data_IF_054048047901
#
_entry.id   IF_054048047901
#
_cell.length_a   1.000
_cell.length_b   1.000
_cell.length_c   1.000
_cell.angle_alpha   90.00
_cell.angle_beta   90.00
_cell.angle_gamma   90.00
#
_symmetry.space_group_name_H-M   'P 1'
#
loop_
_entity.id
_entity.type
_entity.pdbx_description
1 polymer ?
#
# COMPACT_ATOMS: atom_id res chain seq x y z
N UNK A 1 5.16 27.30 10.05
CA UNK A 1 4.54 28.14 10.18
C UNK A 1 4.52 29.35 8.86
N UNK A 2 6.16 30.07 8.53
CA UNK A 2 6.87 30.43 7.06
C UNK A 2 5.78 30.00 6.25
N UNK A 3 5.94 28.91 5.48
CA UNK A 3 4.87 28.22 4.27
C UNK A 3 3.34 29.17 4.37
N UNK A 4 2.82 29.22 5.83
CA UNK A 4 1.46 29.74 5.62
C UNK A 4 1.62 31.43 5.78
N UNK A 5 3.14 32.10 5.97
CA UNK A 5 3.07 33.38 5.98
C UNK A 5 3.28 33.71 4.43
N UNK A 6 4.10 32.94 3.86
CA UNK A 6 3.77 33.15 2.67
C UNK A 6 3.14 33.18 1.45
N UNK A 7 2.31 32.32 2.26
CA UNK A 7 0.39 31.75 1.12
C UNK A 7 -0.22 33.47 1.31
N UNK A 8 -0.03 33.94 2.98
CA UNK A 8 -0.60 35.15 3.26
C UNK A 8 0.17 36.32 2.56
N UNK A 9 0.85 36.19 2.20
CA UNK A 9 1.62 37.42 1.63
C UNK A 9 1.04 37.24 0.30
N UNK A 10 1.33 35.72 -0.49
CA UNK A 10 0.54 36.01 -2.05
C UNK A 10 -1.12 36.42 -2.14
N UNK A 11 -1.30 35.71 -1.41
CA UNK A 11 -3.20 36.29 -1.46
C UNK A 11 -3.56 37.42 -0.72
N UNK A 12 -2.34 38.63 -0.12
CA UNK A 12 -2.41 39.81 -0.06
C UNK A 12 -2.13 40.67 -0.76
N UNK A 13 -1.83 40.16 -1.64
CA UNK A 13 -1.43 41.02 -3.42
C UNK A 13 -2.68 40.66 -4.32
N UNK A 14 -3.48 40.28 -4.08
CA UNK A 14 -4.62 39.66 -4.92
C UNK A 14 -5.62 40.92 -3.97
N UNK A 15 -6.54 41.35 -5.54
CA UNK A 15 -7.47 42.47 -5.19
C UNK A 15 -8.78 41.81 -4.67
N UNK A 16 -8.84 40.41 -5.34
CA UNK A 16 -10.06 39.53 -5.17
C UNK A 16 -10.37 39.41 -3.50
N UNK A 17 -9.49 39.61 -2.07
CA UNK A 17 -9.27 39.58 -0.73
C UNK A 17 -8.89 40.74 -0.01
N UNK A 18 -10.53 41.26 0.26
CA UNK A 18 -10.60 42.68 1.08
C UNK A 18 -10.16 42.85 2.10
N UNK A 19 -9.44 41.88 2.77
CA UNK A 19 -9.07 41.90 4.26
C UNK A 19 -8.22 41.09 4.08
N UNK A 20 -6.85 41.98 4.97
CA UNK A 20 -5.79 41.22 5.02
C UNK A 20 -5.19 40.08 5.89
N UNK A 21 -5.05 38.55 5.48
CA UNK A 21 -4.93 37.24 5.89
C UNK A 21 -3.47 37.51 6.81
N UNK A 22 -3.82 36.74 7.53
CA UNK A 22 -2.36 36.33 8.67
C UNK A 22 -2.25 34.86 8.49
N UNK A 23 -1.24 34.01 8.32
CA UNK A 23 -0.74 32.60 8.11
C UNK A 23 -1.56 31.85 8.79
N UNK A 24 -1.68 31.99 10.04
CA UNK A 24 -2.47 31.47 11.54
C UNK A 24 -3.55 31.24 10.87
N UNK A 25 -4.29 32.51 10.61
CA UNK A 25 -5.84 32.21 10.42
C UNK A 25 -6.08 31.14 9.02
N UNK A 26 -5.38 31.36 8.00
CA UNK A 26 -5.25 30.74 6.64
C UNK A 26 -5.11 29.08 7.08
N UNK A 27 -4.08 28.96 8.38
CA UNK A 27 -4.06 27.38 8.32
C UNK A 27 -4.85 27.02 9.40
N UNK A 28 -5.62 27.57 10.36
CA UNK A 28 -6.85 27.50 10.85
C UNK A 28 -7.91 26.85 10.15
N UNK A 29 -8.36 28.31 9.26
CA UNK A 29 -9.75 27.74 8.50
C UNK A 29 -9.32 26.98 7.49
N UNK A 30 -8.12 26.74 7.03
CA UNK A 30 -8.09 25.47 6.43
C UNK A 30 -8.05 24.18 6.82
N UNK A 31 -7.33 24.25 8.13
CA UNK A 31 -7.82 22.64 9.03
C UNK A 31 -9.37 22.43 9.12
N UNK A 32 -10.46 23.78 9.50
CA UNK A 32 -11.71 23.73 9.49
C UNK A 32 -12.14 23.34 8.51
N UNK A 33 -12.15 23.60 7.14
CA UNK A 33 -12.82 23.31 6.38
C UNK A 33 -12.59 22.13 5.29
N UNK A 34 -10.91 21.01 5.80
CA UNK A 34 -11.09 19.86 5.54
C UNK A 34 -11.55 18.77 6.60
N UNK A 35 -11.90 19.52 7.60
CA UNK A 35 -12.25 18.88 8.61
C UNK A 35 -13.30 18.70 8.41
N UNK A 36 -14.72 19.64 8.41
CA UNK A 36 -15.76 19.79 7.73
C UNK A 36 -15.93 18.93 6.30
N UNK A 37 -15.24 18.98 5.35
CA UNK A 37 -15.57 18.23 4.32
C UNK A 37 -15.59 16.46 4.95
N UNK A 38 -14.24 16.52 5.41
CA UNK A 38 -14.56 14.48 5.47
C UNK A 38 -15.26 14.50 7.13
N UNK A 39 -15.96 15.22 7.99
CA UNK A 39 -17.24 14.66 8.50
C UNK A 39 -18.47 14.90 7.83
N UNK A 40 -18.31 15.61 6.64
CA UNK A 40 -19.54 15.16 5.56
C UNK A 40 -19.72 14.39 4.77
N UNK A 41 -18.15 14.01 4.25
CA UNK A 41 -18.45 12.90 3.73
C UNK A 41 -18.63 11.47 3.99
N UNK A 42 -18.05 11.51 4.76
CA UNK A 42 -18.32 10.56 6.43
C UNK A 42 -20.11 10.29 6.42
N UNK A 43 -20.60 11.42 6.79
CA UNK A 43 -22.30 11.55 6.50
C UNK A 43 -22.89 11.31 5.79
N UNK A 44 -22.38 11.48 4.29
CA UNK A 44 -22.49 11.66 2.80
C UNK A 44 -23.14 9.94 2.46
N UNK A 45 -21.66 9.42 2.78
CA UNK A 45 -21.47 7.98 2.69
C UNK A 45 -22.33 6.61 3.26
N UNK A 46 -23.10 7.72 4.42
CA UNK A 46 -24.28 6.71 5.32
C UNK A 46 -25.18 6.83 4.83
N UNK A 47 -25.75 8.18 4.04
CA UNK A 47 -27.40 8.35 4.00
C UNK A 47 -27.32 7.98 1.88
N UNK A 48 -26.74 7.96 1.56
CA UNK A 48 -26.54 8.54 -0.79
C UNK A 48 -26.83 7.25 -1.08
N UNK A 49 -28.24 6.96 -1.33
CA UNK A 49 -28.00 5.64 -2.79
C UNK A 49 -28.29 6.39 -4.10
N UNK A 50 -28.25 7.70 -4.16
CA UNK A 50 -28.48 8.79 -5.24
C UNK A 50 -27.46 10.07 -5.95
N UNK A 51 -26.87 10.05 -6.75
CA UNK A 51 -25.58 11.08 -7.21
C UNK A 51 -25.95 12.25 -7.08
N UNK A 52 -25.02 12.98 -6.00
CA UNK A 52 -24.79 14.39 -5.70
C UNK A 52 -24.11 15.05 -6.11
N UNK A 53 -24.80 16.31 -6.85
CA UNK A 53 -23.87 17.20 -7.72
C UNK A 53 -22.69 17.92 -6.86
N UNK A 54 -21.70 17.68 -7.22
CA UNK A 54 -20.55 18.10 -6.19
C UNK A 54 -20.08 19.68 -6.68
N UNK A 55 -20.50 20.52 -6.02
CA UNK A 55 -20.37 21.82 -5.93
C UNK A 55 -18.38 21.91 -6.26
N UNK A 56 -18.24 22.66 -7.13
CA UNK A 56 -16.86 23.27 -7.41
C UNK A 56 -15.30 23.33 -5.83
N UNK A 57 -16.17 23.71 -4.80
CA UNK A 57 -15.54 23.65 -3.61
C UNK A 57 -15.38 21.96 -3.04
N UNK A 58 -15.85 21.36 -3.25
CA UNK A 58 -16.38 19.87 -3.00
C UNK A 58 -14.96 19.27 -3.49
N UNK A 59 -15.61 19.63 -4.89
CA UNK A 59 -14.11 18.89 -5.94
C UNK A 59 -12.57 19.25 -5.78
N UNK A 60 -12.64 20.87 -5.62
CA UNK A 60 -11.16 21.06 -4.94
C UNK A 60 -10.60 20.61 -3.93
N UNK A 61 -11.53 20.50 -2.61
CA UNK A 61 -11.42 19.94 -1.46
C UNK A 61 -11.08 18.43 -1.74
N UNK A 62 -11.81 17.54 -2.34
CA UNK A 62 -11.05 16.15 -2.70
C UNK A 62 -9.80 16.27 -3.36
N UNK A 63 -9.15 17.20 -4.44
CA UNK A 63 -8.25 17.12 -5.08
C UNK A 63 -7.44 17.05 -3.76
N UNK A 64 -7.25 18.39 -3.16
CA UNK A 64 -6.52 18.37 -2.26
C UNK A 64 -5.93 17.36 -1.19
N UNK A 65 -7.43 16.78 -0.77
CA UNK A 65 -7.42 15.97 0.12
C UNK A 65 -6.57 14.44 -0.42
N UNK A 66 -6.52 14.33 -1.89
CA UNK A 66 -6.06 13.13 -2.72
C UNK A 66 -4.91 13.27 -3.09
N UNK A 67 -4.03 14.92 -3.02
CA UNK A 67 -2.53 14.96 -2.63
C UNK A 67 -1.92 15.07 -1.46
N UNK A 68 -2.48 15.34 -0.51
CA UNK A 68 -1.75 15.25 0.84
C UNK A 68 -1.44 13.90 1.06
N UNK A 69 -2.99 12.83 0.96
CA UNK A 69 -2.89 11.19 0.99
C UNK A 69 -1.33 10.59 0.54
N UNK A 70 -1.60 11.14 -1.02
CA UNK A 70 -0.41 10.25 -1.54
C UNK A 70 0.51 11.20 -1.26
N UNK A 71 1.00 12.27 -0.67
CA UNK A 71 2.04 12.56 -0.31
C UNK A 71 2.71 11.90 0.88
N UNK A 72 1.77 11.97 1.47
CA UNK A 72 2.32 11.11 2.63
C UNK A 72 2.51 9.78 2.63
N UNK A 73 1.56 8.88 1.97
CA UNK A 73 1.80 7.60 1.35
C UNK A 73 3.43 7.54 0.67
N UNK A 74 3.63 8.44 0.09
CA UNK A 74 4.75 8.62 -0.83
C UNK A 74 5.98 8.64 0.27
N UNK A 75 5.72 9.20 1.17
CA UNK A 75 6.62 9.45 2.31
C UNK A 75 6.78 8.15 3.15
N UNK A 76 5.74 7.59 3.38
CA UNK A 76 5.98 6.19 4.39
C UNK A 76 6.33 5.07 3.52
N UNK A 77 6.43 4.88 2.12
CA UNK A 77 6.71 4.21 1.11
C UNK A 77 8.16 4.36 1.56
N UNK A 78 8.69 5.53 1.22
CA UNK A 78 10.01 6.12 1.23
C UNK A 78 11.13 5.38 2.56
N UNK A 79 10.13 5.93 3.67
CA UNK A 79 10.60 5.18 5.10
C UNK A 79 10.92 4.30 5.21
N UNK A 80 9.85 3.37 4.40
CA UNK A 80 9.91 1.76 4.94
C UNK A 80 10.75 1.43 4.19
N UNK A 81 11.15 1.70 2.72
CA UNK A 81 12.26 1.30 2.14
C UNK A 81 13.67 1.55 2.53
N UNK A 82 14.07 2.52 3.51
CA UNK A 82 15.03 2.70 4.08
C UNK A 82 15.15 1.79 5.26
N UNK A 83 14.12 1.92 6.42
CA UNK A 83 13.91 0.64 7.24
C UNK A 83 14.46 -0.35 6.74
N UNK A 84 14.09 -1.13 5.28
CA UNK A 84 14.55 -2.61 5.22
C UNK A 84 15.97 -2.42 4.53
N UNK A 85 16.09 -1.16 3.97
CA UNK A 85 17.91 -1.30 3.91
C UNK A 85 18.40 -1.72 4.76
N UNK A 86 18.41 -0.68 6.27
CA UNK A 86 18.70 -0.70 6.95
C UNK A 86 19.07 -2.22 8.07
N UNK A 87 17.48 -2.99 8.15
CA UNK A 87 17.34 -3.93 8.68
C UNK A 87 18.34 -5.26 7.60
N UNK A 88 18.36 -5.17 6.52
CA UNK A 88 19.08 -6.03 5.82
C UNK A 88 20.54 -6.02 5.69
N UNK A 89 21.25 -4.65 5.84
CA UNK A 89 22.58 -4.84 6.51
C UNK A 89 22.60 -5.29 8.30
N UNK A 90 22.16 -4.67 8.74
CA UNK A 90 21.84 -5.60 9.93
C UNK A 90 21.64 -7.30 10.15
N UNK A 91 20.94 -7.81 9.53
CA UNK A 91 21.03 -9.34 9.05
C UNK A 91 21.71 -9.77 8.39
N UNK A 92 22.48 -9.24 7.35
CA UNK A 92 23.97 -9.53 7.01
C UNK A 92 24.78 -9.45 7.68
N UNK A 93 25.28 -8.39 8.18
CA UNK A 93 26.05 -8.63 9.14
C UNK A 93 26.44 -9.64 10.54
N UNK A 94 24.87 -9.90 10.87
CA UNK A 94 24.85 -10.58 11.83
C UNK A 94 25.10 -12.15 11.29
N UNK A 95 24.77 -12.61 10.28
CA UNK A 95 25.44 -13.97 9.35
C UNK A 95 26.79 -13.44 9.42
N UNK A 96 27.44 -12.76 9.12
CA UNK A 96 28.64 -12.92 9.24
C UNK A 96 29.68 -13.41 10.30
N UNK A 97 28.93 -12.42 10.94
CA UNK A 97 29.60 -12.77 12.63
C UNK A 97 29.43 -14.20 12.90
N UNK A 98 28.27 -14.53 12.75
CA UNK A 98 27.96 -16.20 12.83
C UNK A 98 28.93 -16.89 12.49
N UNK A 99 28.71 -16.40 11.46
CA UNK A 99 29.77 -17.79 10.21
C UNK A 99 31.49 -17.58 10.74
N UNK A 100 31.86 -16.61 11.43
CA UNK A 100 33.34 -16.08 11.40
C UNK A 100 33.53 -17.18 13.02
N UNK A 101 32.38 -16.77 13.41
CA UNK A 101 32.54 -17.78 14.82
C UNK A 101 32.10 -19.18 15.03
N UNK A 102 31.30 -19.51 14.02
CA UNK A 102 31.22 -21.05 13.82
C UNK A 102 32.73 -21.73 12.55
N UNK A 103 33.46 -21.24 11.94
CA UNK A 103 35.08 -20.98 11.68
C UNK A 103 36.07 -21.28 13.09
N UNK A 104 35.36 -20.31 13.68
CA UNK A 104 36.29 -19.81 14.80
C UNK A 104 36.00 -21.37 16.07
N UNK A 105 35.05 -21.66 15.66
CA UNK A 105 34.45 -23.36 16.90
C UNK A 105 35.12 -24.66 15.82
N UNK A 106 34.58 -24.49 14.52
CA UNK A 106 35.14 -26.24 13.78
C UNK A 106 36.73 -26.01 13.68
N UNK A 107 37.37 -25.13 14.26
CA UNK A 107 38.72 -25.10 14.17
C UNK A 107 39.87 -24.66 13.29
N UNK A 108 40.67 -23.87 14.26
CA UNK A 108 42.27 -24.10 14.32
C UNK A 108 42.45 -22.79 15.63
N UNK A 109 43.78 -23.47 16.27
CA UNK A 109 44.14 -22.18 17.16
C UNK A 109 44.93 -20.69 16.29
N UNK A 110 44.89 -19.99 16.91
CA UNK A 110 45.43 -19.03 16.65
C UNK A 110 46.74 -18.78 16.14
N UNK A 111 47.96 -19.47 15.35
CA UNK A 111 49.12 -18.96 15.13
C UNK A 111 48.85 -17.88 14.19
N UNK A 112 50.09 -17.07 14.93
CA UNK A 112 50.26 -15.81 13.91
C UNK A 112 50.89 -15.94 12.86
N UNK A 113 50.51 -16.44 11.81
CA UNK A 113 51.79 -16.98 10.75
C UNK A 113 51.46 -15.58 9.64
N UNK A 114 52.67 -15.14 9.18
CA UNK A 114 52.85 -13.92 8.25
C UNK A 114 52.17 -14.36 6.94
N UNK A 115 51.61 -13.10 6.88
CA UNK A 115 51.20 -13.11 5.44
C UNK A 115 51.61 -13.67 3.98
N UNK A 116 51.20 -15.15 4.06
CA UNK A 116 51.26 -15.70 2.64
C UNK A 116 49.48 -14.97 1.77
N UNK A 117 50.15 -15.02 0.97
CA UNK A 117 48.79 -14.48 -0.51
C UNK A 117 47.78 -15.94 -0.49
N UNK A 118 47.23 -16.40 0.57
CA UNK A 118 45.71 -17.08 0.26
C UNK A 118 44.84 -17.20 -1.49
N UNK A 119 45.52 -17.31 -1.75
CA UNK A 119 44.30 -17.74 -3.42
C UNK A 119 42.58 -18.28 -2.75
N UNK A 120 42.04 -17.05 -3.09
CA UNK A 120 40.79 -17.52 -2.69
C UNK A 120 40.25 -18.48 -2.79
N UNK A 121 39.66 -19.34 -1.45
CA UNK A 121 38.70 -20.44 -1.90
C UNK A 121 37.73 -20.17 -3.03
N UNK A 122 38.44 -20.92 -4.15
CA UNK A 122 37.39 -20.96 -5.29
C UNK A 122 35.84 -21.62 -5.01
N UNK A 123 35.19 -21.09 -4.10
CA UNK A 123 33.90 -21.14 -4.12
C UNK A 123 33.73 -21.92 -5.62
N UNK A 124 33.06 -23.65 -5.56
CA UNK A 124 32.91 -23.91 -6.72
C UNK A 124 31.50 -23.50 -7.43
N UNK A 125 31.90 -23.07 -8.72
CA UNK A 125 31.14 -22.65 -9.45
C UNK A 125 29.84 -23.31 -9.53
N UNK A 126 30.02 -24.56 -9.39
CA UNK A 126 28.76 -25.36 -9.64
C UNK A 126 27.93 -25.63 -8.58
N UNK A 127 28.42 -25.51 -7.02
CA UNK A 127 27.78 -25.71 -6.05
C UNK A 127 26.83 -24.26 -6.09
N UNK A 128 27.00 -23.21 -6.30
CA UNK A 128 26.77 -21.66 -6.28
C UNK A 128 25.48 -22.02 -7.80
N UNK A 129 25.93 -22.57 -8.67
CA UNK A 129 24.87 -22.63 -9.60
C UNK A 129 23.77 -23.49 -9.46
N UNK A 130 24.18 -24.77 -8.47
CA UNK A 130 22.76 -25.73 -8.28
C UNK A 130 21.87 -24.93 -6.99
N UNK A 131 22.65 -24.06 -6.38
CA UNK A 131 21.71 -23.37 -5.03
C UNK A 131 20.61 -22.12 -6.11
N UNK A 132 21.54 -22.06 -7.11
CA UNK A 132 20.55 -20.74 -7.82
C UNK A 132 19.74 -21.45 -8.35
N UNK A 133 19.56 -23.01 -8.88
CA UNK A 133 18.94 -23.37 -9.73
C UNK A 133 17.90 -23.63 -8.75
N UNK A 134 17.71 -24.37 -7.95
CA UNK A 134 17.50 -24.58 -6.57
C UNK A 134 16.24 -23.47 -6.16
N UNK A 135 16.74 -22.46 -6.05
CA UNK A 135 15.71 -21.22 -5.80
C UNK A 135 14.98 -20.50 -6.84
N UNK A 136 15.70 -20.84 -8.23
CA UNK A 136 14.52 -20.74 -9.39
C UNK A 136 13.40 -21.46 -9.36
N UNK A 137 13.81 -22.41 -9.48
CA UNK A 137 12.67 -23.55 -8.90
C UNK A 137 11.75 -23.42 -7.80
N UNK A 138 11.72 -23.37 -6.75
CA UNK A 138 11.13 -22.90 -5.95
C UNK A 138 10.28 -21.46 -5.31
N UNK A 139 10.72 -20.63 -6.61
CA UNK A 139 10.08 -19.38 -6.92
C UNK A 139 8.87 -19.96 -7.56
N UNK A 140 9.25 -20.95 -8.76
CA UNK A 140 8.76 -20.80 -9.54
C UNK A 140 7.02 -21.68 -9.36
N UNK A 141 7.22 -23.14 -8.42
CA UNK A 141 6.71 -23.11 -7.92
C UNK A 141 5.63 -22.27 -7.11
N UNK A 142 6.34 -21.62 -6.18
CA UNK A 142 5.19 -20.75 -4.99
C UNK A 142 4.37 -19.96 -6.00
N UNK A 143 4.57 -19.17 -7.07
CA UNK A 143 3.98 -18.43 -8.01
C UNK A 143 2.87 -19.26 -8.76
N UNK A 144 3.09 -20.69 -9.12
CA UNK A 144 1.86 -21.60 -9.80
C UNK A 144 1.25 -21.56 -8.47
N UNK A 145 1.63 -21.87 -7.69
CA UNK A 145 0.97 -22.26 -6.42
C UNK A 145 0.03 -20.83 -6.03
N UNK A 146 0.73 -20.02 -6.16
CA UNK A 146 -0.38 -18.56 -5.80
C UNK A 146 -1.37 -18.14 -7.11
N UNK A 147 -0.96 -19.07 -8.44
CA UNK A 147 -1.87 -18.83 -9.65
C UNK A 147 -3.29 -19.32 -9.50
N UNK A 148 -3.17 -20.80 -8.82
CA UNK A 148 -4.03 -22.03 -8.53
C UNK A 148 -4.61 -21.02 -7.42
N UNK A 149 -4.44 -20.74 -6.27
CA UNK A 149 -5.29 -20.10 -5.88
C UNK A 149 -6.00 -18.89 -5.96
N UNK A 150 -5.85 -18.12 -6.99
CA UNK A 150 -6.02 -17.60 -7.47
C UNK A 150 -7.38 -17.60 -8.71
N UNK A 151 -6.89 -18.79 -8.87
CA UNK A 151 -7.77 -19.49 -9.99
C UNK A 151 -9.11 -19.92 -9.42
N UNK A 152 -8.67 -20.60 -8.53
CA UNK A 152 -9.74 -21.24 -7.17
C UNK A 152 -11.07 -20.65 -6.70
N UNK A 153 -10.07 -19.09 -6.00
CA UNK A 153 -11.37 -18.05 -5.88
C UNK A 153 -11.92 -17.47 -6.83
N UNK A 154 -11.68 -17.39 -7.99
CA UNK A 154 -12.03 -16.80 -9.03
C UNK A 154 -13.65 -17.50 -9.38
N UNK A 155 -13.44 -18.72 -9.34
CA UNK A 155 -14.25 -19.97 -9.58
C UNK A 155 -15.00 -19.55 -8.25
N UNK A 156 -14.52 -19.69 -7.80
CA UNK A 156 -15.49 -19.40 -6.29
C UNK A 156 -16.70 -18.25 -6.15
N UNK A 157 -15.73 -17.14 -7.06
CA UNK A 157 -16.95 -15.67 -7.06
C UNK A 157 -17.69 -15.69 -8.21
N UNK A 158 -17.51 -16.62 -9.55
CA UNK A 158 -18.56 -17.12 -10.42
C UNK A 158 -19.18 -17.68 -10.08
N UNK A 159 -19.06 -19.15 -9.14
CA UNK A 159 -20.22 -19.96 -8.44
C UNK A 159 -21.21 -19.37 -7.64
N UNK A 160 -20.72 -18.40 -6.70
CA UNK A 160 -21.87 -17.22 -5.87
C UNK A 160 -22.40 -16.30 -6.74
N UNK A 161 -22.01 -16.04 -7.63
CA UNK A 161 -22.94 -14.92 -8.77
C UNK A 161 -23.91 -15.80 -9.54
N UNK A 162 -23.36 -16.96 -9.95
CA UNK A 162 -24.78 -17.93 -10.26
C UNK A 162 -25.72 -18.53 -9.48
N UNK A 163 -25.47 -18.87 -8.18
CA UNK A 163 -26.17 -18.73 -7.10
C UNK A 163 -27.34 -18.08 -6.47
N UNK A 164 -26.81 -16.82 -6.59
CA UNK A 164 -27.51 -15.80 -6.33
C UNK A 164 -28.48 -15.18 -7.66
N UNK A 165 -27.70 -14.93 -8.83
CA UNK A 165 -28.63 -14.89 -10.29
C UNK A 165 -29.76 -16.02 -10.43
N UNK A 166 -29.75 -17.33 -9.94
CA UNK A 166 -30.72 -18.07 -9.69
C UNK A 166 -31.64 -18.13 -8.94
N UNK A 167 -31.47 -17.36 -7.48
CA UNK A 167 -31.88 -17.21 -6.25
C UNK A 167 -32.86 -15.86 -6.48
N UNK A 168 -32.45 -14.92 -7.64
CA UNK A 168 -33.13 -13.78 -7.49
C UNK A 168 -34.11 -13.86 -8.95
N UNK A 169 -33.43 -14.75 -10.05
CA UNK A 169 -34.76 -15.62 -11.13
C UNK A 169 -35.67 -16.24 -10.11
N UNK A 170 -35.12 -17.35 -9.44
CA UNK A 170 -36.56 -17.74 -8.60
C UNK A 170 -37.73 -17.16 -7.95
N UNK A 171 -36.95 -16.36 -6.92
CA UNK A 171 -37.63 -15.09 -6.58
C UNK A 171 -38.97 -14.22 -7.54
N UNK A 172 -38.14 -14.02 -8.49
CA UNK A 172 -38.85 -13.47 -10.11
C UNK A 172 -39.94 -13.83 -10.00
N UNK A 173 -39.81 -15.09 -10.43
CA UNK A 173 -40.91 -16.16 -10.80
C UNK A 173 -41.91 -16.91 -9.62
N UNK A 174 -41.50 -16.65 -8.52
CA UNK A 174 -42.40 -16.59 -7.77
C UNK A 174 -43.39 -15.57 -7.16
N UNK A 175 -42.94 -14.78 -7.57
CA UNK A 175 -44.09 -13.17 -7.81
C UNK A 175 -44.57 -12.90 -8.66
N UNK A 176 -44.32 -13.44 -10.22
CA UNK A 176 -44.87 -13.79 -11.20
C UNK A 176 -46.12 -14.69 -11.15
N UNK A 177 -45.80 -15.68 -10.52
CA UNK A 177 -47.00 -16.56 -10.21
C UNK A 177 -47.89 -16.14 -9.12
N UNK A 178 -47.34 -15.82 -8.32
CA UNK A 178 -48.37 -15.00 -7.14
C UNK A 178 -49.03 -13.94 -7.85
N UNK A 179 -49.04 -12.92 -8.87
CA UNK A 179 -49.55 -12.24 -9.65
C UNK A 179 -50.87 -12.96 -10.36
N UNK A 180 -50.32 -13.76 -11.10
CA UNK A 180 -51.25 -14.69 -12.24
C UNK A 180 -52.00 -15.12 -11.18
N UNK A 181 -51.94 -15.93 -10.02
CA UNK A 181 -52.98 -16.24 -9.48
C UNK A 181 -54.01 -15.24 -7.97
N UNK A 182 -53.53 -14.13 -8.30
CA UNK A 182 -54.59 -13.00 -8.10
C UNK A 182 -55.54 -12.66 -8.96
N UNK A 183 -55.04 -13.00 -10.52
CA UNK A 183 -55.90 -12.36 -11.28
C UNK A 183 -56.95 -13.26 -11.81
N UNK A 184 -57.24 -14.66 -11.46
CA UNK A 184 -58.31 -15.37 -11.69
C UNK A 184 -59.26 -15.21 -10.39
#
# INVERSE_FOLDING_TARGET
>A
MEKWTRIAEELNRRQDFDKPKKGTNLKNRFDLLLKRFQDDEARSKRKSGTPEEYNERDQLLTDIKCRIDDHASSVASSKERSKRKAEAIENSGLLLRQLAMDEIIQGESIVRTKKKRTTTPILDANELLDTIQKGIQQKQQNDAKMVQLMQERLEFDRDQATRQAEQHNAMQQMILALFQAQSK
#
